data_IF_697998820011
#
_entry.id   IF_697998820011
#
_cell.length_a   1.000
_cell.length_b   1.000
_cell.length_c   1.000
_cell.angle_alpha   90.00
_cell.angle_beta   90.00
_cell.angle_gamma   90.00
#
_symmetry.space_group_name_H-M   'P 1'
#
loop_
_entity.id
_entity.type
_entity.pdbx_description
1 polymer ?
#
# COMPACT_ATOMS: atom_id res chain seq x y z
N UNK A 1 88.06 -31.39 -1.94
CA UNK A 1 87.30 -31.04 -1.24
C UNK A 1 86.23 -30.58 -1.09
N UNK A 2 84.85 -30.97 -1.89
CA UNK A 2 83.46 -31.16 -2.55
C UNK A 2 83.57 -29.41 -3.54
N UNK A 3 83.57 -29.83 -4.96
CA UNK A 3 81.71 -30.07 -5.72
C UNK A 3 80.91 -28.45 -5.04
N UNK A 4 80.17 -28.04 -5.99
CA UNK A 4 79.96 -27.75 -7.53
C UNK A 4 79.47 -26.36 -7.07
N UNK A 5 78.83 -26.03 -8.85
CA UNK A 5 78.95 -24.68 -9.63
C UNK A 5 77.98 -23.69 -9.99
N UNK A 6 78.19 -22.61 -10.87
CA UNK A 6 77.76 -22.07 -11.61
C UNK A 6 76.01 -21.32 -11.29
N UNK A 7 75.60 -20.59 -11.68
CA UNK A 7 76.11 -19.49 -13.35
C UNK A 7 75.89 -18.34 -13.41
N UNK A 8 76.30 -17.32 -13.91
CA UNK A 8 76.07 -15.83 -14.32
C UNK A 8 74.79 -15.59 -14.51
N UNK A 9 74.06 -14.19 -13.88
CA UNK A 9 73.17 -13.69 -14.96
C UNK A 9 73.29 -12.26 -15.30
N UNK A 10 73.40 -11.95 -16.46
CA UNK A 10 73.83 -10.57 -17.37
C UNK A 10 72.20 -10.02 -17.30
N UNK A 11 72.59 -8.47 -17.60
CA UNK A 11 71.94 -7.89 -18.66
C UNK A 11 70.78 -6.68 -18.02
N UNK A 12 70.69 -5.47 -17.60
CA UNK A 12 70.71 -4.75 -18.45
C UNK A 12 69.11 -4.50 -18.75
N UNK A 13 68.31 -3.42 -18.58
CA UNK A 13 67.48 -2.85 -19.32
C UNK A 13 67.06 -1.33 -18.44
N UNK A 14 67.45 -0.39 -19.64
CA UNK A 14 66.58 1.22 -19.10
C UNK A 14 65.60 1.81 -19.27
N UNK A 15 65.07 2.23 -18.27
CA UNK A 15 64.75 3.60 -19.83
C UNK A 15 62.95 4.38 -19.32
N UNK A 16 63.13 5.65 -19.31
CA UNK A 16 62.34 6.96 -19.37
C UNK A 16 60.92 7.27 -18.37
N UNK A 17 61.09 8.42 -17.48
CA UNK A 17 59.34 9.24 -17.32
C UNK A 17 58.71 9.26 -18.24
N UNK A 18 57.40 9.47 -18.44
CA UNK A 18 56.52 10.22 -18.79
C UNK A 18 55.48 10.96 -17.92
N UNK A 19 54.85 12.22 -17.68
CA UNK A 19 53.87 12.06 -17.14
C UNK A 19 53.15 12.60 -18.37
N UNK A 20 51.72 12.53 -17.99
CA UNK A 20 50.45 11.85 -19.29
C UNK A 20 49.67 12.49 -18.19
N UNK A 21 48.80 13.74 -18.89
CA UNK A 21 47.39 14.46 -18.52
C UNK A 21 46.87 13.78 -19.05
N UNK A 22 45.54 12.78 -18.72
CA UNK A 22 44.23 12.16 -19.62
C UNK A 22 43.59 12.80 -19.65
N UNK A 23 42.61 13.92 -19.88
CA UNK A 23 40.95 14.44 -20.39
C UNK A 23 40.50 12.99 -20.31
N UNK A 24 39.58 12.51 -19.48
CA UNK A 24 38.68 11.38 -19.39
C UNK A 24 37.47 11.93 -19.59
N UNK A 25 37.08 11.83 -21.00
CA UNK A 25 35.57 12.08 -20.64
C UNK A 25 35.13 10.47 -20.47
N UNK A 26 34.71 10.87 -19.28
CA UNK A 26 33.57 9.20 -18.49
C UNK A 26 32.34 9.65 -18.67
N UNK A 27 31.74 9.09 -19.64
CA UNK A 27 30.33 8.49 -19.80
C UNK A 27 29.56 8.54 -18.52
N UNK A 28 28.55 10.07 -18.64
CA UNK A 28 27.42 9.47 -17.82
C UNK A 28 26.65 7.60 -18.03
N UNK A 29 26.68 7.52 -16.76
CA UNK A 29 26.19 6.28 -16.69
C UNK A 29 24.44 6.58 -17.00
N UNK A 30 22.86 6.22 -17.59
CA UNK A 30 22.16 6.39 -17.51
C UNK A 30 21.76 7.02 -16.34
N UNK A 31 21.11 8.16 -15.99
CA UNK A 31 20.37 8.60 -15.15
C UNK A 31 19.68 7.78 -14.18
N UNK A 32 19.89 7.14 -13.18
CA UNK A 32 18.47 6.95 -12.87
C UNK A 32 16.96 7.42 -12.80
N UNK A 33 15.99 6.45 -13.54
CA UNK A 33 14.74 7.16 -13.27
C UNK A 33 14.45 7.97 -12.33
N UNK A 34 15.07 9.49 -12.36
CA UNK A 34 14.34 10.17 -10.98
C UNK A 34 12.66 10.36 -11.23
N UNK A 35 11.83 9.92 -10.73
CA UNK A 35 10.54 9.84 -10.64
C UNK A 35 10.65 11.21 -10.80
N UNK A 36 9.96 12.38 -11.69
CA UNK A 36 9.91 13.66 -11.85
C UNK A 36 8.71 14.01 -11.22
N UNK A 37 9.19 14.60 -9.97
CA UNK A 37 7.88 14.94 -9.07
C UNK A 37 6.86 14.89 -9.70
N UNK A 38 5.61 14.24 -9.16
CA UNK A 38 4.02 14.28 -9.65
C UNK A 38 3.98 15.91 -9.33
N UNK A 39 3.76 15.61 -11.30
CA UNK A 39 2.97 17.19 -11.44
C UNK A 39 1.79 16.84 -11.81
N UNK A 40 1.18 15.59 -11.52
CA UNK A 40 -0.24 15.22 -12.54
C UNK A 40 -1.22 14.76 -11.12
N UNK A 41 -2.71 14.61 -11.30
CA UNK A 41 -3.42 14.25 -10.25
C UNK A 41 -3.09 13.23 -9.58
N UNK A 42 -1.92 11.98 -9.68
CA UNK A 42 -1.33 11.02 -9.42
C UNK A 42 -2.34 9.83 -9.13
N UNK A 43 -2.94 9.29 -7.90
CA UNK A 43 -3.90 8.34 -7.32
C UNK A 43 -5.18 9.25 -7.61
N UNK A 44 -5.57 10.12 -7.34
CA UNK A 44 -6.96 11.07 -7.74
C UNK A 44 -7.47 11.10 -9.10
N UNK A 45 -6.59 10.46 -9.90
CA UNK A 45 -6.97 10.26 -10.95
C UNK A 45 -8.16 9.10 -11.00
N UNK A 46 -9.66 9.13 -12.08
CA UNK A 46 -10.03 8.51 -11.88
C UNK A 46 -10.32 6.97 -12.37
N UNK A 47 -9.40 6.68 -13.07
CA UNK A 47 -8.63 5.75 -13.84
C UNK A 47 -7.38 4.93 -12.67
N UNK A 48 -6.79 5.69 -12.23
CA UNK A 48 -5.69 5.21 -10.95
C UNK A 48 -6.43 4.93 -9.36
N UNK A 49 -7.69 5.57 -8.96
CA UNK A 49 -8.52 5.83 -8.14
C UNK A 49 -8.86 3.93 -8.71
N UNK A 50 -9.47 3.59 -9.58
CA UNK A 50 -10.34 2.30 -9.75
C UNK A 50 -9.39 1.36 -10.11
N UNK A 51 -8.04 1.91 -10.72
CA UNK A 51 -7.36 0.76 -10.17
C UNK A 51 -6.82 0.21 -8.76
N UNK A 52 -6.69 1.00 -8.50
CA UNK A 52 -6.37 1.19 -6.71
C UNK A 52 -7.09 0.68 -6.05
N UNK A 53 -8.36 0.93 -6.20
CA UNK A 53 -10.12 -0.28 -5.63
C UNK A 53 -9.73 -1.51 -6.00
N UNK A 54 -9.38 -2.08 -7.35
CA UNK A 54 -9.32 -3.34 -7.79
C UNK A 54 -7.80 -3.82 -7.12
N UNK A 55 -7.06 -3.43 -6.86
CA UNK A 55 -5.66 -4.09 -6.03
C UNK A 55 -6.19 -4.37 -4.50
N UNK A 56 -6.88 -3.65 -4.22
CA UNK A 56 -7.04 -3.66 -2.79
C UNK A 56 -7.70 -4.80 -2.29
N UNK A 57 -9.15 -4.68 -3.33
CA UNK A 57 -9.99 -5.91 -3.63
C UNK A 57 -9.46 -6.77 -4.17
N UNK A 58 -7.89 -7.47 -4.55
CA UNK A 58 -7.61 -8.77 -4.45
C UNK A 58 -7.10 -9.37 -3.57
N UNK A 59 -6.37 -8.40 -2.67
CA UNK A 59 -5.42 -8.54 -1.20
C UNK A 59 -7.06 -8.94 -0.06
N UNK A 60 -7.87 -8.15 -0.91
CA UNK A 60 -9.29 -8.23 0.70
C UNK A 60 -9.68 -9.01 0.19
N UNK A 61 -10.62 -9.37 -0.99
CA UNK A 61 -11.35 -10.40 -1.15
C UNK A 61 -11.21 -11.09 -2.50
N UNK A 62 -9.78 -11.62 -2.76
CA UNK A 62 -9.04 -12.63 -4.10
C UNK A 62 -10.22 -12.38 -5.26
N UNK A 63 -10.13 -10.83 -5.78
CA UNK A 63 -11.21 -10.12 -7.04
C UNK A 63 -10.88 -8.90 -7.56
N UNK A 64 -10.71 -8.71 -8.22
CA UNK A 64 -11.06 -7.36 -9.01
C UNK A 64 -12.23 -6.76 -9.22
N UNK A 65 -13.41 -7.73 -8.76
CA UNK A 65 -14.68 -6.88 -9.20
C UNK A 65 -14.88 -6.14 -7.20
N UNK A 66 -14.36 -5.52 -7.63
CA UNK A 66 -14.19 -4.09 -5.89
C UNK A 66 -16.00 -4.01 -5.76
N UNK A 67 -16.69 -3.64 -6.56
CA UNK A 67 -18.08 -3.13 -6.42
C UNK A 67 -18.63 -4.30 -6.58
N UNK A 68 -18.72 -5.37 -6.96
CA UNK A 68 -19.28 -6.74 -5.78
C UNK A 68 -18.85 -6.66 -4.18
N UNK A 69 -18.18 -5.97 -3.74
CA UNK A 69 -17.84 -6.08 -2.10
C UNK A 69 -18.58 -4.81 -1.18
N UNK A 70 -19.49 -4.28 -1.97
CA UNK A 70 -20.14 -3.14 -1.15
C UNK A 70 -21.47 -4.08 -0.32
N UNK A 71 -22.14 -4.98 -0.71
CA UNK A 71 -22.94 -5.93 0.42
C UNK A 71 -21.87 -7.08 0.97
N UNK A 72 -20.41 -7.30 0.73
CA UNK A 72 -19.89 -7.85 1.49
C UNK A 72 -20.02 -7.86 3.18
N UNK A 73 -20.15 -8.85 3.73
CA UNK A 73 -20.34 -8.69 5.51
C UNK A 73 -20.28 -9.94 6.09
N UNK A 74 -18.99 -10.13 6.62
CA UNK A 74 -18.49 -11.41 7.39
C UNK A 74 -17.82 -10.79 8.67
N UNK A 75 -18.08 -12.22 9.89
CA UNK A 75 -16.90 -11.73 11.02
C UNK A 75 -15.72 -12.79 10.64
N UNK A 76 -15.00 -12.56 10.42
CA UNK A 76 -13.22 -13.46 9.50
C UNK A 76 -12.97 -14.08 10.65
N UNK A 77 -13.24 -13.84 12.36
CA UNK A 77 -12.27 -14.05 13.81
C UNK A 77 -10.88 -13.52 13.56
N UNK A 78 -10.99 -12.29 12.85
CA UNK A 78 -9.40 -11.68 13.67
C UNK A 78 -9.79 -10.19 14.84
N UNK A 79 -11.13 -10.58 15.38
CA UNK A 79 -11.18 -10.23 16.64
C UNK A 79 -11.68 -8.58 16.34
N UNK A 80 -12.06 -8.09 15.17
CA UNK A 80 -12.33 -6.72 14.76
C UNK A 80 -14.04 -6.91 14.80
N UNK A 81 -14.81 -7.89 15.11
CA UNK A 81 -16.14 -8.27 14.73
C UNK A 81 -16.61 -8.36 13.16
N UNK A 82 -18.03 -7.84 12.98
CA UNK A 82 -17.91 -8.14 11.49
C UNK A 82 -17.25 -6.93 10.85
N UNK A 83 -16.32 -7.50 9.76
CA UNK A 83 -15.75 -6.97 8.72
C UNK A 83 -16.58 -6.85 7.21
N UNK A 84 -16.94 -5.56 6.67
CA UNK A 84 -17.84 -5.37 5.61
C UNK A 84 -17.79 -4.26 4.32
N UNK A 85 -18.22 -4.42 3.39
CA UNK A 85 -18.07 -3.35 2.25
C UNK A 85 -16.68 -3.42 1.72
N UNK A 86 -16.49 -2.30 1.07
CA UNK A 86 -15.66 -2.07 -0.49
C UNK A 86 -13.82 -2.06 0.53
N UNK A 87 -13.57 -1.89 1.68
CA UNK A 87 -12.30 -1.84 2.18
C UNK A 87 -12.70 -2.67 3.63
N UNK A 88 -13.48 -3.35 3.62
CA UNK A 88 -13.25 -3.93 5.12
C UNK A 88 -13.69 -3.56 6.47
N UNK A 89 -14.37 -2.34 6.44
CA UNK A 89 -15.07 -1.75 7.52
C UNK A 89 -15.52 -2.62 8.61
N UNK A 90 -15.33 -2.43 9.69
CA UNK A 90 -15.20 -3.06 10.85
C UNK A 90 -16.37 -2.66 12.28
N UNK A 91 -17.11 -3.29 12.41
CA UNK A 91 -17.75 -2.74 13.63
C UNK A 91 -17.33 -2.70 14.84
N UNK A 92 -16.13 -3.40 15.19
CA UNK A 92 -15.20 -3.23 16.63
C UNK A 92 -14.38 -2.09 16.30
N UNK A 93 -14.09 -1.32 15.06
CA UNK A 93 -13.10 -0.25 14.93
C UNK A 93 -14.10 1.22 14.82
N UNK A 94 -14.91 1.24 14.39
CA UNK A 94 -16.11 2.39 14.40
C UNK A 94 -15.83 2.66 13.07
N UNK A 95 -15.51 2.79 11.75
CA UNK A 95 -15.60 2.99 10.79
C UNK A 95 -16.89 2.56 9.87
N UNK A 96 -17.32 1.33 10.40
CA UNK A 96 -18.90 0.65 9.99
C UNK A 96 -19.89 1.60 10.45
N UNK A 97 -19.57 1.93 11.78
CA UNK A 97 -20.75 3.14 12.56
C UNK A 97 -20.91 4.30 11.91
N UNK A 98 -19.66 4.88 10.90
CA UNK A 98 -19.23 6.21 10.24
C UNK A 98 -20.42 5.95 9.40
N UNK A 99 -19.93 4.79 8.64
CA UNK A 99 -20.90 4.40 7.25
C UNK A 99 -22.77 4.85 7.35
N UNK A 100 -23.11 3.79 8.32
CA UNK A 100 -24.13 3.84 8.99
C UNK A 100 -24.60 5.30 9.53
N UNK A 101 -24.01 5.86 10.09
CA UNK A 101 -24.21 7.50 10.49
C UNK A 101 -24.20 8.19 9.24
N UNK A 102 -23.39 8.02 8.52
CA UNK A 102 -23.83 8.59 6.60
C UNK A 102 -24.84 8.68 6.03
N UNK A 103 -25.35 6.99 6.08
CA UNK A 103 -26.45 6.52 5.24
C UNK A 103 -27.42 7.09 6.02
N UNK A 104 -27.57 7.22 7.36
CA UNK A 104 -28.99 7.50 7.87
C UNK A 104 -29.03 9.20 8.16
N UNK A 105 -28.06 10.02 7.93
CA UNK A 105 -28.38 11.18 7.55
C UNK A 105 -28.45 11.49 5.83
N UNK A 106 -27.82 10.95 4.98
CA UNK A 106 -28.48 10.56 3.45
C UNK A 106 -29.93 10.16 3.19
N UNK A 107 -30.09 9.14 3.68
CA UNK A 107 -31.85 8.69 3.32
C UNK A 107 -31.81 7.80 5.38
N UNK A 108 -32.63 9.35 5.94
CA UNK A 108 -33.54 9.01 7.07
C UNK A 108 -34.78 7.82 6.87
N UNK A 109 -34.66 7.21 8.09
CA UNK A 109 -35.96 5.60 8.02
C UNK A 109 -35.21 4.45 7.16
N UNK A 110 -33.90 4.92 6.73
CA UNK A 110 -33.31 3.40 6.19
C UNK A 110 -33.43 1.81 7.22
N UNK A 111 -32.80 0.98 6.55
CA UNK A 111 -33.14 -0.12 7.48
C UNK A 111 -31.90 -0.34 8.38
N UNK A 112 -30.76 0.20 8.06
CA UNK A 112 -29.57 0.02 8.65
C UNK A 112 -29.66 0.94 10.10
N UNK A 113 -30.22 1.97 10.21
CA UNK A 113 -30.42 3.29 11.44
C UNK A 113 -30.88 2.65 12.49
N UNK A 114 -31.66 1.32 12.60
CA UNK A 114 -32.20 0.80 13.65
C UNK A 114 -30.66 0.42 14.26
N UNK A 115 -30.01 -0.39 13.91
CA UNK A 115 -28.57 -1.00 14.58
C UNK A 115 -27.92 0.17 15.28
N UNK A 116 -28.24 1.49 14.77
CA UNK A 116 -26.85 2.49 15.51
C UNK A 116 -26.58 2.54 16.77
N UNK A 117 -27.48 2.17 17.88
CA UNK A 117 -26.95 1.47 19.63
C UNK A 117 -26.30 0.83 19.46
N UNK A 118 -26.36 -0.67 18.93
CA UNK A 118 -26.10 -1.53 18.61
C UNK A 118 -24.36 -1.53 18.29
N UNK A 119 -24.52 -0.45 17.06
CA UNK A 119 -22.97 -0.22 16.83
C UNK A 119 -21.66 0.32 17.75
N UNK A 120 -22.75 1.68 18.15
CA UNK A 120 -22.41 2.08 19.58
C UNK A 120 -21.67 1.55 20.52
N UNK A 121 -22.42 0.47 21.11
CA UNK A 121 -22.10 -0.39 22.09
C UNK A 121 -21.13 -1.77 21.50
N UNK A 122 -20.94 -2.51 20.43
CA UNK A 122 -19.86 -2.88 20.41
C UNK A 122 -18.38 -2.71 19.80
N UNK A 123 -18.53 -1.06 19.47
CA UNK A 123 -17.21 -0.13 19.14
C UNK A 123 -16.67 -0.36 20.25
N UNK A 124 -14.93 -0.74 19.96
CA UNK A 124 -14.00 -1.45 20.74
C UNK A 124 -13.71 -3.13 21.22
N UNK A 125 -14.44 -4.15 20.60
CA UNK A 125 -15.04 -5.31 20.79
C UNK A 125 -15.11 -5.98 19.75
N UNK A 126 -15.42 -7.28 19.43
CA UNK A 126 -15.59 -7.68 18.38
C UNK A 126 -16.99 -8.43 18.82
N UNK A 127 -17.87 -7.83 19.38
CA UNK A 127 -19.54 -8.63 20.04
C UNK A 127 -20.17 -8.56 18.76
N UNK A 128 -21.32 -9.12 18.93
CA UNK A 128 -22.29 -9.14 18.19
C UNK A 128 -23.59 -8.32 18.60
N UNK A 129 -23.79 -8.28 19.64
CA UNK A 129 -24.70 -8.17 20.31
C UNK A 129 -25.63 -6.80 19.71
N UNK A 130 -26.68 -7.68 20.00
CA UNK A 130 -27.85 -6.39 18.90
C UNK A 130 -27.79 -6.30 17.27
N UNK A 131 -26.86 -6.98 16.62
CA UNK A 131 -26.81 -6.99 15.12
C UNK A 131 -27.62 -8.30 14.59
N UNK A 132 -26.23 -9.13 14.62
CA UNK A 132 -26.90 -10.51 14.43
C UNK A 132 -26.99 -10.32 12.93
N UNK A 133 -27.90 -11.90 12.40
CA UNK A 133 -28.41 -11.54 11.11
C UNK A 133 -29.46 -10.95 11.07
N UNK A 134 -30.16 -10.22 11.16
CA UNK A 134 -30.91 -9.15 10.76
C UNK A 134 -29.95 -7.83 10.45
N UNK A 135 -29.08 -7.40 11.15
CA UNK A 135 -28.05 -6.51 10.53
C UNK A 135 -27.30 -7.01 9.50
N UNK A 136 -26.39 -8.08 9.26
CA UNK A 136 -26.15 -8.70 8.21
C UNK A 136 -26.76 -8.90 7.04
N UNK A 137 -28.00 -8.84 7.12
CA UNK A 137 -29.27 -9.06 5.68
C UNK A 137 -29.59 -7.42 5.45
N UNK A 138 -29.78 -6.53 6.56
CA UNK A 138 -29.86 -5.48 6.17
C UNK A 138 -28.76 -4.83 5.67
N UNK A 139 -27.55 -4.87 5.85
CA UNK A 139 -26.46 -4.24 5.11
C UNK A 139 -26.22 -4.95 4.05
N UNK A 140 -26.58 -6.14 3.29
CA UNK A 140 -26.76 -6.46 2.10
C UNK A 140 -27.75 -5.91 1.33
N UNK A 141 -28.95 -5.98 1.70
CA UNK A 141 -30.05 -5.42 1.26
C UNK A 141 -29.93 -3.61 0.34
N UNK A 142 -29.43 -3.21 1.56
CA UNK A 142 -28.99 -1.52 1.43
C UNK A 142 -27.75 -1.22 0.41
N UNK A 143 -27.13 -2.75 0.29
CA UNK A 143 -26.25 -2.49 -1.40
C UNK A 143 -26.65 -2.09 -2.02
N UNK A 144 -28.02 -2.42 -2.53
CA UNK A 144 -28.75 -1.74 -3.30
C UNK A 144 -28.97 -0.55 -3.46
N UNK A 145 -29.04 0.50 -2.86
CA UNK A 145 -29.18 1.98 -2.86
C UNK A 145 -27.43 2.70 -2.49
N UNK A 146 -27.75 3.43 -4.25
CA UNK A 146 -26.68 4.27 -4.14
C UNK A 146 -26.58 5.22 -3.07
N UNK A 147 -27.62 5.88 -2.17
CA UNK A 147 -26.82 5.82 -1.01
C UNK A 147 -26.49 5.79 0.11
N UNK A 148 -26.29 4.59 -0.06
CA UNK A 148 -25.51 3.39 0.81
C UNK A 148 -24.28 3.43 0.49
N UNK A 149 -24.02 2.97 -0.91
CA UNK A 149 -22.85 2.99 -1.39
C UNK A 149 -21.52 4.09 -2.00
N UNK A 150 -22.72 5.19 -2.26
CA UNK A 150 -21.85 6.69 -1.39
C UNK A 150 -21.50 6.92 -0.18
N UNK A 151 -22.09 6.19 0.99
CA UNK A 151 -21.50 6.24 2.23
C UNK A 151 -20.57 5.67 2.65
N UNK A 152 -20.53 4.66 1.93
CA UNK A 152 -19.00 3.63 1.73
C UNK A 152 -18.20 4.42 1.16
N UNK A 153 -17.90 5.09 -0.19
CA UNK A 153 -17.22 5.96 -0.55
C UNK A 153 -16.40 7.40 0.42
N UNK A 154 -17.28 7.34 0.42
CA UNK A 154 -17.45 8.88 1.36
C UNK A 154 -16.67 8.30 2.32
N UNK A 155 -16.50 7.21 3.07
CA UNK A 155 -15.91 6.70 4.61
C UNK A 155 -14.55 6.45 3.97
N UNK A 156 -14.53 5.39 3.32
CA UNK A 156 -13.00 5.14 2.06
C UNK A 156 -12.95 6.62 1.94
N UNK A 157 -13.09 7.73 1.68
CA UNK A 157 -12.11 8.81 0.55
C UNK A 157 -11.99 9.65 2.02
N UNK A 158 -13.17 9.55 3.05
CA UNK A 158 -12.26 10.27 4.21
C UNK A 158 -11.28 10.57 5.09
N UNK A 159 -11.26 8.54 5.47
CA UNK A 159 -10.71 7.96 6.53
C UNK A 159 -9.13 7.43 6.25
N UNK A 160 -9.39 7.37 5.11
CA UNK A 160 -8.35 6.03 4.12
C UNK A 160 -7.39 6.75 2.81
N UNK A 161 -8.46 7.09 1.60
CA UNK A 161 -7.89 7.48 0.42
C UNK A 161 -7.39 8.85 0.42
N UNK A 162 -8.32 9.76 0.83
CA UNK A 162 -7.53 11.75 0.97
C UNK A 162 -6.23 11.58 1.84
N UNK A 163 -6.49 10.96 3.26
CA UNK A 163 -5.33 11.42 3.52
C UNK A 163 -4.02 10.71 3.32
N UNK A 164 -4.20 9.55 3.19
CA UNK A 164 -2.90 8.62 2.42
C UNK A 164 -2.50 9.22 0.82
N UNK A 165 -3.23 9.42 -0.27
CA UNK A 165 -2.68 10.51 -1.14
C UNK A 165 -2.07 11.87 -0.83
N UNK A 166 -2.99 12.45 0.46
CA UNK A 166 -2.46 13.92 0.57
C UNK A 166 -1.05 13.66 1.04
N UNK A 167 -0.81 12.64 2.01
CA UNK A 167 0.71 12.88 2.45
C UNK A 167 1.19 12.18 1.79
N UNK A 168 1.04 11.01 0.56
CA UNK A 168 1.61 10.70 -0.16
C UNK A 168 2.10 11.90 -1.24
N UNK A 169 1.72 12.64 -1.72
CA UNK A 169 1.73 14.03 -2.34
C UNK A 169 2.69 14.97 -1.57
N UNK A 170 2.22 14.97 -0.32
CA UNK A 170 3.83 15.98 0.39
C UNK A 170 4.94 14.91 1.12
N UNK A 171 5.13 14.03 0.46
CA UNK A 171 6.31 13.49 0.61
C UNK A 171 7.22 13.20 -0.80
N UNK A 172 5.97 13.94 -1.80
CA UNK A 172 6.47 13.70 -3.22
C UNK A 172 6.47 12.47 -4.55
N UNK A 173 5.56 11.61 -3.65
CA UNK A 173 5.38 9.76 -4.26
C UNK A 173 4.87 10.17 -5.18
N UNK A 174 4.84 9.87 -6.34
CA UNK A 174 4.14 9.20 -7.58
C UNK A 174 2.67 8.35 -7.27
N UNK A 175 2.33 7.82 -7.86
CA UNK A 175 0.64 7.17 -8.05
C UNK A 175 1.01 6.02 -7.52
N UNK A 176 2.03 5.24 -7.41
CA UNK A 176 2.91 4.06 -7.21
C UNK A 176 3.01 4.24 -5.49
N UNK A 177 3.53 5.14 -5.10
CA UNK A 177 3.89 5.46 -3.66
C UNK A 177 2.24 6.06 -3.00
N UNK A 178 1.53 6.57 -3.33
CA UNK A 178 0.26 6.92 -2.57
C UNK A 178 -0.34 5.82 -2.98
N UNK A 179 -0.55 4.41 -4.00
CA UNK A 179 -1.01 3.55 -3.79
C UNK A 179 -0.56 2.83 -2.81
N UNK A 180 0.49 2.90 -2.28
CA UNK A 180 1.38 2.13 -1.29
C UNK A 180 0.92 2.48 0.25
N UNK A 181 1.16 3.75 0.30
CA UNK A 181 0.21 4.40 1.12
C UNK A 181 -1.03 3.96 1.99
N UNK A 182 -1.73 4.43 0.65
CA UNK A 182 -3.69 3.92 0.91
C UNK A 182 -3.84 2.73 1.26
N UNK A 183 -3.11 1.51 0.55
CA UNK A 183 -3.31 0.22 1.28
C UNK A 183 -2.51 -0.15 2.53
N UNK A 184 -1.68 0.64 2.78
CA UNK A 184 -1.10 0.80 4.37
C UNK A 184 -2.28 1.33 5.27
N UNK A 185 -3.12 2.31 4.95
CA UNK A 185 -4.01 3.24 6.02
C UNK A 185 -5.04 2.16 5.95
N UNK A 186 -4.99 1.55 4.72
CA UNK A 186 -6.35 0.36 4.93
C UNK A 186 -6.16 -0.60 5.55
N UNK A 187 -4.83 -1.42 5.88
CA UNK A 187 -4.74 -2.61 6.39
C UNK A 187 -4.11 -2.30 8.28
N UNK A 188 -3.50 -0.98 8.24
CA UNK A 188 -2.84 -0.72 9.33
C UNK A 188 -3.54 0.69 10.00
N UNK A 189 -4.42 1.30 9.51
CA UNK A 189 -4.97 2.65 10.28
C UNK A 189 -4.34 4.08 10.05
N UNK A 190 -4.21 4.65 10.24
CA UNK A 190 -3.31 6.24 10.32
C UNK A 190 -2.90 6.35 11.53
N UNK A 191 -3.06 5.38 12.74
CA UNK A 191 -1.88 5.26 13.77
C UNK A 191 -2.50 4.18 14.52
N UNK A 192 -1.31 3.80 15.19
CA UNK A 192 -1.12 2.74 16.42
C UNK A 192 -2.19 2.33 17.07
N UNK A 193 -2.70 1.43 16.97
CA UNK A 193 -3.51 0.24 17.86
C UNK A 193 -2.84 -0.10 19.20
N UNK A 194 -3.36 -0.95 20.04
CA UNK A 194 -2.81 -2.18 20.73
C UNK A 194 -2.44 -3.22 20.03
N UNK A 195 -1.31 -3.17 20.06
CA UNK A 195 -0.74 -4.65 19.60
C UNK A 195 -0.59 -4.81 17.93
N UNK A 196 -0.79 -3.36 17.17
CA UNK A 196 -0.21 -3.16 15.78
C UNK A 196 0.53 -1.83 15.58
N UNK A 197 1.06 -1.76 14.14
CA UNK A 197 1.85 -0.76 13.87
C UNK A 197 0.75 0.33 12.63
N UNK A 198 0.72 1.17 13.08
CA UNK A 198 -0.15 2.15 11.96
C UNK A 198 0.60 2.55 10.86
N UNK A 199 0.24 3.36 9.80
CA UNK A 199 0.74 3.70 9.26
C UNK A 199 1.47 4.96 9.61
N UNK A 200 1.56 5.92 10.58
CA UNK A 200 2.73 6.71 10.74
C UNK A 200 3.70 6.01 11.66
N UNK A 201 3.53 5.50 11.97
CA UNK A 201 4.76 4.84 12.50
C UNK A 201 5.51 4.18 11.54
N UNK A 202 4.94 3.51 10.71
CA UNK A 202 5.87 2.61 9.16
C UNK A 202 6.15 3.61 8.93
N UNK A 203 5.96 5.10 8.26
CA UNK A 203 6.03 6.29 7.21
C UNK A 203 7.49 6.93 8.34
N UNK A 204 7.15 7.11 9.63
CA UNK A 204 8.58 7.37 10.10
C UNK A 204 9.78 6.39 10.22
N UNK A 205 9.76 5.66 10.41
CA UNK A 205 10.58 4.03 10.04
C UNK A 205 11.63 4.40 8.53
N UNK A 206 9.98 4.33 7.67
CA UNK A 206 10.63 4.75 6.02
C UNK A 206 11.82 5.25 6.17
N UNK A 207 11.14 7.06 6.64
CA UNK A 207 12.34 8.40 6.65
C UNK A 207 13.39 8.42 7.46
N UNK A 208 13.47 7.15 8.31
CA UNK A 208 14.37 6.96 9.09
C UNK A 208 15.99 6.18 8.01
N UNK A 209 15.48 5.95 7.05
CA UNK A 209 16.23 4.91 6.69
C UNK A 209 16.40 5.38 5.32
N UNK A 210 15.68 6.56 4.86
CA UNK A 210 15.67 6.87 3.32
C UNK A 210 15.04 8.28 3.11
N UNK A 211 15.59 9.55 2.92
CA UNK A 211 14.66 10.50 2.82
C UNK A 211 13.79 10.38 1.66
N UNK A 212 12.83 11.24 1.68
CA UNK A 212 11.18 11.76 0.67
C UNK A 212 12.16 11.98 -0.23
N UNK A 213 11.00 11.78 -1.50
CA UNK A 213 11.44 12.72 -3.21
C UNK A 213 11.17 14.18 -2.62
N UNK A 214 10.31 15.03 -1.52
CA UNK A 214 9.78 15.92 -1.50
C UNK A 214 11.23 16.55 -0.40
N UNK A 215 12.58 15.75 0.33
CA UNK A 215 13.16 15.89 0.93
C UNK A 215 14.55 15.80 0.38
N UNK A 216 14.49 15.27 -1.00
CA UNK A 216 15.85 15.40 -2.45
C UNK A 216 15.86 13.37 -2.44
N UNK A 217 14.98 13.26 -1.67
CA UNK A 217 15.70 11.47 -1.95
C UNK A 217 14.97 11.04 -3.32
N UNK A 218 15.84 9.47 -3.66
CA UNK A 218 15.08 8.86 -4.84
C UNK A 218 13.91 8.01 -4.24
N UNK A 219 12.82 8.05 -4.73
CA UNK A 219 11.53 7.48 -4.77
C UNK A 219 11.38 6.17 -4.78
N UNK A 220 12.55 5.63 -5.63
CA UNK A 220 13.04 4.16 -5.52
C UNK A 220 12.89 3.60 -4.14
N UNK A 221 14.33 3.91 -3.67
CA UNK A 221 14.87 3.94 -2.38
C UNK A 221 13.82 4.23 -1.43
N UNK A 222 12.94 5.21 -0.95
CA UNK A 222 12.34 5.66 -0.09
C UNK A 222 10.89 5.00 0.04
N UNK A 223 10.61 4.16 -1.25
CA UNK A 223 9.21 3.31 -1.20
C UNK A 223 9.97 1.81 -1.04
N UNK A 224 11.04 1.38 -1.36
CA UNK A 224 11.68 0.15 -0.90
C UNK A 224 11.47 0.28 0.89
N UNK A 225 12.33 1.47 1.34
CA UNK A 225 12.51 1.26 2.68
C UNK A 225 10.96 0.99 3.42
N UNK A 226 9.76 1.98 3.14
CA UNK A 226 8.60 2.01 3.50
C UNK A 226 7.87 0.57 3.48
N UNK A 227 8.27 -0.21 2.41
CA UNK A 227 7.82 -1.45 2.16
C UNK A 227 8.16 -2.49 2.81
N UNK A 228 9.76 -2.37 3.43
CA UNK A 228 10.54 -3.16 4.21
C UNK A 228 9.60 -2.67 5.80
N UNK A 229 9.62 -1.30 6.27
CA UNK A 229 9.25 -1.46 7.10
C UNK A 229 7.39 -2.10 7.39
N UNK A 230 7.18 -1.94 6.51
CA UNK A 230 5.54 -1.83 6.10
C UNK A 230 5.31 -4.25 6.81
N UNK A 231 5.98 -4.57 5.82
CA UNK A 231 6.90 -5.83 5.97
C UNK A 231 7.01 -6.52 7.34
N UNK A 232 7.32 -5.47 8.18
CA UNK A 232 8.13 -6.08 9.28
C UNK A 232 6.42 -5.27 10.36
N UNK A 233 5.91 -4.68 10.62
CA UNK A 233 4.59 -4.31 10.85
C UNK A 233 4.12 -5.80 10.30
N UNK A 234 3.39 -6.01 9.00
CA UNK A 234 2.35 -6.98 9.30
C UNK A 234 2.98 -8.59 10.03
N UNK A 235 3.96 -8.63 9.64
CA UNK A 235 4.85 -9.80 10.50
C UNK A 235 4.33 -9.98 11.88
N UNK A 236 4.30 -8.37 12.26
CA UNK A 236 3.86 -8.22 14.17
C UNK A 236 2.52 -8.72 14.28
N UNK A 237 1.69 -8.86 13.24
CA UNK A 237 0.20 -9.12 13.72
C UNK A 237 -0.11 -10.74 13.01
N UNK A 238 -0.61 -11.42 13.95
CA UNK A 238 -0.95 -13.14 13.59
C UNK A 238 -1.89 -13.05 12.51
N UNK A 239 -2.79 -12.50 12.63
CA UNK A 239 -3.72 -12.39 11.71
C UNK A 239 -3.28 -11.88 9.78
N UNK A 240 -2.24 -11.13 9.72
CA UNK A 240 -1.80 -10.47 8.64
C UNK A 240 -0.62 -10.91 8.35
N UNK A 241 -0.17 -11.77 8.65
CA UNK A 241 1.30 -12.48 8.51
C UNK A 241 1.68 -12.70 7.22
N UNK A 242 0.85 -13.30 5.74
CA UNK A 242 1.20 -13.11 4.75
C UNK A 242 1.17 -11.94 4.02
N UNK A 243 2.38 -11.39 3.55
CA UNK A 243 2.70 -10.26 2.92
C UNK A 243 3.16 -10.31 1.75
N UNK A 244 2.24 -11.04 0.59
CA UNK A 244 1.92 -11.17 -0.90
C UNK A 244 1.16 -10.24 -1.49
N UNK A 245 0.35 -9.56 -0.83
CA UNK A 245 0.01 -7.87 -1.27
C UNK A 245 1.27 -6.79 -1.55
N UNK A 246 2.54 -7.09 -0.40
CA UNK A 246 3.99 -6.37 -0.70
C UNK A 246 4.54 -7.00 -1.68
N UNK A 247 5.07 -8.35 -1.62
CA UNK A 247 6.27 -8.99 -1.80
C UNK A 247 5.73 -8.97 -3.51
N UNK A 248 4.67 -9.94 -3.69
CA UNK A 248 4.39 -10.32 -5.24
C UNK A 248 3.59 -9.11 -5.69
N UNK A 249 3.26 -8.19 -5.74
CA UNK A 249 2.74 -7.01 -5.80
C UNK A 249 3.15 -5.66 -5.51
N UNK A 250 3.41 -5.02 -4.65
CA UNK A 250 3.98 -3.41 -4.54
C UNK A 250 5.27 -3.54 -5.22
N UNK A 251 5.86 -4.59 -4.44
CA UNK A 251 7.50 -4.70 -5.25
C UNK A 251 7.69 -4.96 -6.28
N UNK A 252 6.61 -5.59 -6.73
CA UNK A 252 6.95 -6.14 -8.20
C UNK A 252 6.74 -4.62 -9.08
N UNK A 253 5.47 -3.92 -8.61
CA UNK A 253 5.44 -2.86 -9.67
C UNK A 253 6.84 -1.47 -9.19
N UNK A 254 7.05 -1.67 -8.02
CA UNK A 254 8.68 -1.10 -7.54
C UNK A 254 9.60 -1.14 -8.46
N UNK A 255 10.09 -2.30 -8.75
CA UNK A 255 11.34 -3.17 -9.68
C UNK A 255 10.89 -2.74 -10.93
N UNK A 256 10.11 -2.95 -11.60
CA UNK A 256 9.68 -2.33 -12.88
C UNK A 256 9.45 -1.05 -13.02
N UNK A 257 9.64 -0.07 -12.12
CA UNK A 257 9.52 1.68 -12.43
C UNK A 257 8.41 1.98 -12.58
N UNK A 258 7.11 1.59 -12.15
CA UNK A 258 5.57 1.80 -12.35
C UNK A 258 5.24 2.75 -11.30
N UNK A 259 5.96 4.00 -11.28
CA UNK A 259 5.82 4.76 -10.44
C UNK A 259 4.96 5.88 -10.20
N UNK A 260 4.19 5.98 -11.65
CA UNK A 260 2.50 6.37 -12.17
C UNK A 260 1.75 5.37 -12.55
N UNK A 261 1.50 4.17 -11.76
CA UNK A 261 0.67 2.75 -11.88
C UNK A 261 0.43 2.76 -13.37
N UNK A 262 0.96 2.47 -14.04
CA UNK A 262 0.97 2.38 -15.57
C UNK A 262 0.63 0.92 -15.77
N UNK A 263 -0.30 0.88 -16.54
CA UNK A 263 -1.10 -0.43 -17.20
C UNK A 263 -0.14 -0.99 -18.45
N UNK A 264 -0.27 -2.34 -18.59
CA UNK A 264 0.04 -3.38 -17.85
C UNK A 264 0.12 -3.48 -16.49
N UNK A 265 -0.30 -4.00 -15.15
CA UNK A 265 0.00 -4.69 -13.99
C UNK A 265 -0.44 -5.93 -14.17
N UNK A 266 0.69 -6.35 -13.10
CA UNK A 266 0.34 -7.83 -12.99
C UNK A 266 1.05 -8.10 -11.86
N UNK A 267 0.39 -8.94 -10.81
CA UNK A 267 0.64 -9.37 -9.54
C UNK A 267 0.02 -10.50 -9.26
N UNK A 268 0.41 -11.06 -7.99
CA UNK A 268 -0.22 -12.05 -6.97
C UNK A 268 -0.13 -11.94 -5.72
N UNK A 269 -1.55 -12.37 -5.35
CA UNK A 269 -1.70 -12.36 -4.18
C UNK A 269 -2.45 -13.73 -3.47
N UNK A 270 -1.68 -14.35 -2.14
CA UNK A 270 -2.08 -15.13 -1.75
C UNK A 270 -1.81 -16.52 -2.54
N UNK A 271 -1.09 -16.47 -4.17
CA UNK A 271 -0.42 -17.21 -5.11
C UNK A 271 -1.89 -16.86 -6.39
N UNK A 272 -2.38 -16.23 -6.22
CA UNK A 272 -3.80 -16.40 -7.23
C UNK A 272 -2.82 -15.12 -8.30
N UNK A 273 -3.00 -14.84 -9.45
CA UNK A 273 -2.59 -14.03 -10.14
C UNK A 273 -3.61 -13.12 -10.84
N UNK A 274 -3.03 -11.97 -11.18
CA UNK A 274 -4.16 -10.74 -11.45
C UNK A 274 -3.50 -9.82 -12.55
N UNK A 275 -4.54 -9.41 -13.37
CA UNK A 275 -4.29 -8.85 -14.40
C UNK A 275 -4.98 -7.53 -14.72
N UNK A 276 -4.41 -6.43 -14.78
CA UNK A 276 -5.43 -5.38 -14.93
C UNK A 276 -4.21 -4.75 -16.65
N UNK A 277 -5.08 -4.83 -17.78
CA UNK A 277 -4.62 -4.62 -19.01
C UNK A 277 -4.49 -3.14 -19.21
N UNK A 278 -3.23 -3.20 -20.22
CA UNK A 278 -3.57 -1.36 -20.52
C UNK A 278 -4.68 -1.41 -21.56
N UNK A 279 -5.50 -0.31 -21.09
CA UNK A 279 -6.47 0.11 -22.02
C UNK A 279 -5.68 1.47 -23.41
N UNK A 280 -6.01 0.96 -24.52
CA UNK A 280 -5.23 1.35 -25.18
C UNK A 280 -5.75 3.00 -25.51
#
# INVERSE_FOLDING_TARGET
MKLTPRSLIASLAALLMTVTVLSGCAQAGPAGSSGKGATGPGLSDPVKKDIAMQLVSSAENSTLDWKAQYRYIEDIGDGRGYTAGIIGFCSGTGDMLSVVERYARSRPGNALERFLPALRKVKGSDAHTGLGRPFTRAWAEAAGDARFRAAQDAERDRSYFDPAVKQGKADGLGALGQFIYYDAYVMHGGGDAEGTTGFRTIRRRALAEADSPAEGGDEGAYLDAFLDARVAALRKEPAHSDTSRVQTAQRVFLREGRFGLETPLRWKVYGDSYVIDGRG
#
